data_IF_829830009828
#
_entry.id   IF_829830009828
#
_cell.length_a   1.000
_cell.length_b   1.000
_cell.length_c   1.000
_cell.angle_alpha   90.00
_cell.angle_beta   90.00
_cell.angle_gamma   90.00
#
_symmetry.space_group_name_H-M   'P 1'
#
loop_
_entity.id
_entity.type
_entity.pdbx_description
1 polymer ?
#
# COMPACT_ATOMS: atom_id res chain seq x y z
N UNK A 1 -46.32 22.55 61.91
CA UNK A 1 -46.21 21.51 61.62
C UNK A 1 -45.68 20.61 60.19
N UNK A 2 -44.59 20.07 60.15
CA UNK A 2 -43.56 19.64 59.32
C UNK A 2 -44.46 18.67 58.28
N UNK A 3 -43.74 18.15 57.02
CA UNK A 3 -43.04 17.66 56.96
C UNK A 3 -42.60 17.77 55.38
N UNK A 4 -40.78 18.16 55.37
CA UNK A 4 -39.90 17.62 54.09
C UNK A 4 -40.30 16.10 53.66
N UNK A 5 -40.62 16.03 52.59
CA UNK A 5 -40.29 15.03 51.78
C UNK A 5 -39.59 14.96 50.59
N UNK A 6 -37.89 15.02 51.01
CA UNK A 6 -37.11 15.50 49.60
C UNK A 6 -37.17 13.83 48.74
N UNK A 7 -37.33 14.12 47.87
CA UNK A 7 -36.62 13.13 46.61
C UNK A 7 -35.26 12.99 45.49
N UNK A 8 -34.54 12.73 45.93
CA UNK A 8 -32.93 12.79 45.26
C UNK A 8 -33.49 12.22 44.16
N UNK A 9 -33.18 13.13 42.82
CA UNK A 9 -32.85 12.33 41.49
C UNK A 9 -32.46 13.32 40.20
N UNK A 10 -31.59 14.05 40.56
CA UNK A 10 -30.80 15.09 39.33
C UNK A 10 -29.06 15.19 39.59
N UNK A 11 -28.54 14.11 40.18
CA UNK A 11 -26.93 13.87 40.30
C UNK A 11 -26.49 13.07 39.63
N UNK A 12 -27.69 12.00 39.36
CA UNK A 12 -26.68 10.49 38.83
C UNK A 12 -26.55 10.11 37.52
N UNK A 13 -27.62 11.06 36.95
CA UNK A 13 -27.72 11.00 34.92
C UNK A 13 -26.50 11.83 34.76
N UNK A 14 -26.09 13.22 35.53
CA UNK A 14 -25.25 13.87 35.17
C UNK A 14 -23.71 13.38 35.26
N UNK A 15 -23.60 13.13 36.14
CA UNK A 15 -21.91 11.80 36.42
C UNK A 15 -21.42 10.58 35.42
N UNK A 16 -23.19 10.21 34.63
CA UNK A 16 -23.04 8.87 33.57
C UNK A 16 -22.94 9.91 32.32
N UNK A 17 -23.25 11.10 32.09
CA UNK A 17 -23.12 11.88 31.06
C UNK A 17 -21.50 12.26 30.58
N UNK A 18 -20.62 13.14 31.98
CA UNK A 18 -19.57 13.08 31.74
C UNK A 18 -18.97 12.23 32.47
N UNK A 19 -18.71 10.84 32.58
CA UNK A 19 -18.31 9.84 32.73
C UNK A 19 -18.09 9.32 30.78
N UNK A 20 -18.83 9.59 29.80
CA UNK A 20 -19.19 9.04 28.70
C UNK A 20 -18.68 9.78 27.66
N UNK A 21 -18.45 11.33 28.18
CA UNK A 21 -17.73 12.27 27.69
C UNK A 21 -15.85 12.40 27.71
N UNK A 22 -15.73 12.07 28.82
CA UNK A 22 -14.84 11.42 29.61
C UNK A 22 -13.63 10.73 28.82
N UNK A 23 -14.34 9.65 28.75
CA UNK A 23 -14.23 8.06 27.97
C UNK A 23 -14.28 8.39 26.65
N UNK A 24 -14.92 9.12 25.38
CA UNK A 24 -14.82 9.26 24.41
C UNK A 24 -13.66 10.25 23.51
N UNK A 25 -12.97 11.07 24.90
CA UNK A 25 -11.95 12.39 24.87
C UNK A 25 -10.41 10.90 25.01
N UNK A 26 -10.89 10.59 26.11
CA UNK A 26 -9.33 9.02 26.33
C UNK A 26 -9.32 8.47 24.78
N UNK A 27 -10.54 8.15 24.49
CA UNK A 27 -10.81 7.01 23.14
C UNK A 27 -10.09 8.05 21.96
N UNK A 28 -10.20 9.28 21.99
CA UNK A 28 -9.63 10.25 20.33
C UNK A 28 -8.33 10.70 20.88
N UNK A 29 -8.11 10.34 22.48
CA UNK A 29 -6.77 10.81 22.85
C UNK A 29 -5.50 9.67 22.30
N UNK A 30 -6.21 8.79 22.71
CA UNK A 30 -5.37 7.61 22.82
C UNK A 30 -5.32 7.09 21.33
N UNK A 31 -6.49 7.51 20.12
CA UNK A 31 -6.33 7.59 18.67
C UNK A 31 -5.15 8.51 17.41
N UNK A 32 -5.32 9.74 18.46
CA UNK A 32 -4.32 10.61 18.19
C UNK A 32 -2.57 10.18 18.67
N UNK A 33 -3.01 9.49 19.83
CA UNK A 33 -1.38 9.10 20.01
C UNK A 33 -1.02 7.94 19.49
N UNK A 34 -1.62 7.06 19.23
CA UNK A 34 -1.73 5.86 17.99
C UNK A 34 -1.11 5.98 16.52
N UNK A 35 -1.71 7.36 16.39
CA UNK A 35 -0.84 8.00 15.11
C UNK A 35 0.33 8.69 15.28
N UNK A 36 0.27 8.86 16.29
CA UNK A 36 1.56 9.64 16.66
C UNK A 36 3.11 8.71 17.09
N UNK A 37 2.59 7.67 17.11
CA UNK A 37 3.51 6.78 17.86
C UNK A 37 4.33 6.14 16.14
N UNK A 38 5.21 7.26 15.70
CA UNK A 38 5.31 7.18 14.59
C UNK A 38 6.27 5.42 14.53
N UNK A 39 5.92 4.48 13.98
CA UNK A 39 6.35 3.85 13.25
C UNK A 39 6.16 4.47 11.56
N UNK A 40 7.51 5.22 10.99
CA UNK A 40 7.27 5.69 9.73
C UNK A 40 7.51 4.59 9.15
N UNK A 41 5.77 4.04 8.48
CA UNK A 41 5.59 3.40 7.32
C UNK A 41 7.10 3.77 6.54
N UNK A 42 8.18 2.86 6.06
CA UNK A 42 9.32 3.21 5.31
C UNK A 42 8.57 4.03 4.17
N UNK A 43 9.32 5.02 3.86
CA UNK A 43 8.78 5.69 2.54
C UNK A 43 8.76 4.51 1.75
N UNK A 44 8.34 4.10 0.98
CA UNK A 44 8.68 3.48 -0.10
C UNK A 44 9.44 4.31 -0.92
N UNK A 45 10.70 3.58 -0.80
CA UNK A 45 12.03 4.13 -1.67
C UNK A 45 11.74 3.08 -3.04
N UNK A 46 11.04 3.82 -3.76
CA UNK A 46 11.09 3.29 -5.03
C UNK A 46 13.16 3.62 -5.25
N UNK A 47 13.76 2.70 -4.94
CA UNK A 47 14.95 2.96 -5.56
C UNK A 47 14.64 3.38 -7.48
N UNK A 48 14.46 4.72 -7.35
CA UNK A 48 14.98 5.01 -8.87
C UNK A 48 16.31 4.42 -9.45
N UNK A 49 15.82 3.11 -9.99
CA UNK A 49 16.80 2.39 -10.42
C UNK A 49 17.99 3.06 -11.16
N UNK A 50 19.48 3.32 -10.27
CA UNK A 50 20.13 4.53 -11.09
C UNK A 50 20.33 3.92 -12.03
N UNK A 51 20.13 4.28 -13.51
CA UNK A 51 20.63 3.72 -14.44
C UNK A 51 22.07 4.36 -14.37
N UNK A 52 23.17 3.42 -14.32
CA UNK A 52 24.58 3.77 -14.83
C UNK A 52 24.47 4.08 -16.40
N UNK A 53 23.64 3.37 -16.87
CA UNK A 53 24.01 2.91 -18.73
C UNK A 53 23.35 4.40 -19.16
N UNK A 54 22.72 5.29 -18.64
CA UNK A 54 22.42 6.43 -19.13
C UNK A 54 23.60 7.95 -18.83
N UNK A 55 24.88 7.63 -18.28
CA UNK A 55 25.55 8.07 -17.35
C UNK A 55 27.07 8.06 -18.78
N UNK A 56 27.45 9.46 -19.01
CA UNK A 56 28.76 9.53 -20.13
C UNK A 56 29.52 8.73 -19.43
N UNK A 57 30.46 7.83 -20.80
CA UNK A 57 31.82 6.54 -20.29
C UNK A 57 30.83 5.68 -19.77
N UNK A 58 30.03 4.93 -19.23
CA UNK A 58 29.13 3.86 -19.12
C UNK A 58 28.96 3.34 -20.36
N UNK A 59 29.27 2.19 -20.27
CA UNK A 59 28.77 1.74 -21.70
C UNK A 59 27.83 -0.02 -21.18
N UNK A 60 27.12 0.08 -21.90
CA UNK A 60 26.22 -1.40 -21.81
C UNK A 60 26.97 -2.20 -22.19
N UNK A 61 27.55 -3.43 -21.79
CA UNK A 61 28.01 -4.48 -22.68
C UNK A 61 26.99 -5.30 -22.90
N UNK A 62 25.76 -5.99 -22.20
CA UNK A 62 24.88 -7.31 -22.42
C UNK A 62 23.55 -6.75 -21.34
N UNK A 63 22.49 -7.21 -21.98
CA UNK A 63 21.00 -6.76 -21.72
C UNK A 63 20.25 -7.59 -21.84
N UNK A 64 20.09 -8.78 -20.91
CA UNK A 64 18.69 -9.73 -20.88
C UNK A 64 17.42 -9.54 -20.00
N UNK A 65 16.74 -10.02 -20.26
CA UNK A 65 15.38 -9.94 -19.65
C UNK A 65 15.38 -11.51 -18.43
N UNK A 66 14.74 -10.25 -17.32
CA UNK A 66 14.34 -11.26 -16.18
C UNK A 66 12.75 -11.21 -16.48
N UNK A 67 12.07 -10.40 -16.75
CA UNK A 67 10.73 -10.35 -17.17
C UNK A 67 10.28 -9.69 -18.25
N UNK A 68 9.68 -10.44 -19.57
CA UNK A 68 9.66 -9.56 -20.04
C UNK A 68 8.43 -9.22 -20.11
N UNK A 69 7.89 -7.50 -20.76
CA UNK A 69 9.15 -6.88 -21.14
C UNK A 69 9.17 -5.64 -20.42
N UNK A 70 9.38 -6.00 -19.09
CA UNK A 70 9.04 -4.91 -17.60
C UNK A 70 10.15 -4.74 -17.09
N UNK A 71 11.01 -6.30 -16.86
CA UNK A 71 12.50 -5.98 -16.18
C UNK A 71 13.72 -6.56 -16.98
N UNK A 72 14.78 -6.22 -16.86
CA UNK A 72 15.78 -6.37 -17.73
C UNK A 72 17.47 -6.24 -16.74
N UNK A 73 17.98 -6.72 -17.17
CA UNK A 73 19.51 -6.82 -16.35
C UNK A 73 20.43 -6.24 -17.40
N UNK A 74 20.88 -5.24 -17.21
CA UNK A 74 21.98 -4.58 -17.81
C UNK A 74 23.48 -4.18 -17.45
N UNK A 75 23.84 -5.00 -17.78
CA UNK A 75 25.35 -5.69 -17.42
C UNK A 75 26.04 -4.07 -18.20
N UNK A 76 26.93 -3.28 -17.24
CA UNK A 76 26.85 -1.95 -17.51
C UNK A 76 28.58 -1.93 -16.86
N UNK A 77 29.47 -1.36 -18.19
CA UNK A 77 31.22 -1.19 -17.93
C UNK A 77 31.41 0.37 -17.81
N UNK A 78 31.64 0.43 -16.24
CA UNK A 78 32.06 1.94 -15.88
C UNK A 78 33.34 2.57 -16.37
N UNK A 79 33.55 3.73 -16.59
CA UNK A 79 34.68 4.26 -16.90
C UNK A 79 36.30 3.90 -16.69
N UNK A 80 36.17 3.10 -15.77
CA UNK A 80 37.49 2.22 -15.14
C UNK A 80 37.87 0.96 -15.76
N UNK A 81 36.34 0.12 -16.62
CA UNK A 81 36.09 -1.29 -17.09
C UNK A 81 35.93 -2.04 -16.36
N UNK A 82 35.31 -1.71 -14.84
CA UNK A 82 34.37 -2.66 -13.79
C UNK A 82 32.93 -2.95 -14.57
N UNK A 83 32.80 -4.02 -14.27
CA UNK A 83 30.68 -4.48 -14.47
C UNK A 83 30.52 -3.93 -13.50
N UNK A 84 29.04 -3.68 -13.78
CA UNK A 84 28.11 -3.04 -12.63
C UNK A 84 26.55 -3.93 -13.37
N UNK A 85 25.81 -4.41 -12.41
CA UNK A 85 24.70 -5.03 -12.48
C UNK A 85 23.56 -3.54 -12.30
N UNK A 86 23.16 -3.46 -13.46
CA UNK A 86 22.29 -2.16 -13.22
C UNK A 86 20.75 -3.06 -13.81
N UNK A 87 19.88 -2.90 -12.84
CA UNK A 87 18.33 -3.35 -12.86
C UNK A 87 17.70 -2.38 -13.19
N UNK A 88 16.71 -2.68 -14.61
CA UNK A 88 16.45 -1.69 -15.57
C UNK A 88 14.53 -2.50 -15.52
N UNK A 89 13.81 -1.39 -14.00
CA UNK A 89 12.46 -2.15 -14.12
C UNK A 89 11.34 -0.97 -14.86
N UNK A 90 10.61 -0.88 -15.36
CA UNK A 90 9.43 0.10 -16.22
C UNK A 90 9.18 0.99 -15.36
N UNK A 91 9.11 2.08 -14.76
CA UNK A 91 8.32 2.33 -14.08
C UNK A 91 7.35 3.21 -14.13
N UNK A 92 6.68 3.26 -13.60
CA UNK A 92 4.94 3.46 -13.31
C UNK A 92 4.56 4.87 -13.40
N UNK A 93 4.21 5.85 -14.66
CA UNK A 93 3.30 6.96 -14.51
C UNK A 93 2.50 7.35 -12.57
N UNK A 94 2.10 8.53 -12.77
CA UNK A 94 1.55 8.80 -11.72
C UNK A 94 0.47 8.54 -11.44
N UNK A 95 -0.12 8.06 -12.30
CA UNK A 95 -1.64 7.86 -12.83
C UNK A 95 -1.69 6.50 -12.46
N UNK A 96 -0.75 6.09 -13.11
CA UNK A 96 -0.98 4.42 -13.52
C UNK A 96 -0.32 3.82 -11.39
N UNK A 97 0.42 4.28 -11.01
CA UNK A 97 0.72 4.04 -9.46
C UNK A 97 -0.02 4.67 -8.55
N UNK A 98 -1.03 5.54 -9.08
CA UNK A 98 -2.56 5.72 -8.10
C UNK A 98 -3.09 4.36 -8.12
N UNK A 99 -3.60 4.21 -9.59
CA UNK A 99 -4.58 2.87 -10.22
C UNK A 99 -3.76 1.74 -9.11
N UNK A 100 -2.40 1.97 -9.44
CA UNK A 100 -1.96 0.63 -8.58
C UNK A 100 -1.61 0.64 -6.80
N UNK A 101 -1.94 1.56 -6.65
CA UNK A 101 -2.34 1.93 -4.76
C UNK A 101 -3.64 1.74 -4.52
N UNK A 102 -4.79 1.95 -4.94
CA UNK A 102 -6.08 1.75 -4.76
C UNK A 102 -6.46 0.17 -5.17
N UNK A 103 -5.77 -0.53 -5.93
CA UNK A 103 -6.01 -2.09 -5.99
C UNK A 103 -5.18 -2.43 -4.93
N UNK A 104 -3.93 -2.60 -4.71
CA UNK A 104 -3.30 -2.98 -3.49
C UNK A 104 -4.36 -2.36 -2.05
N UNK A 105 -4.98 -1.66 -1.68
CA UNK A 105 -5.67 -1.47 -0.75
C UNK A 105 -6.79 -2.08 -0.86
N UNK A 106 -7.18 -2.87 -2.02
CA UNK A 106 -8.74 -3.24 -2.38
C UNK A 106 -8.63 -4.59 -2.17
N UNK A 107 -7.54 -5.10 -2.79
CA UNK A 107 -7.12 -6.55 -2.27
C UNK A 107 -6.81 -7.08 -0.96
N UNK A 108 -6.24 -6.26 -0.34
CA UNK A 108 -5.93 -6.18 1.23
C UNK A 108 -7.06 -5.72 1.48
N UNK A 109 -8.16 -5.34 1.77
CA UNK A 109 -9.35 -5.36 1.83
C UNK A 109 -10.27 -6.72 1.79
N UNK A 110 -9.96 -7.01 0.43
CA UNK A 110 -10.84 -8.23 0.10
C UNK A 110 -10.29 -9.38 0.41
N UNK A 111 -8.76 -9.36 1.22
CA UNK A 111 -8.68 -10.65 1.98
C UNK A 111 -9.06 -11.24 2.95
N UNK A 112 -9.91 -12.31 3.22
CA UNK A 112 -10.75 -12.89 4.50
C UNK A 112 -9.34 -13.24 5.14
N UNK A 113 -9.51 -13.43 6.52
CA UNK A 113 -8.79 -13.98 7.46
C UNK A 113 -8.81 -15.75 7.66
N UNK A 114 -7.61 -15.98 6.61
CA UNK A 114 -7.41 -17.81 6.54
C UNK A 114 -7.96 -18.73 7.98
N UNK A 115 -8.42 -19.05 8.21
CA UNK A 115 -8.65 -19.73 9.22
C UNK A 115 -8.45 -21.41 9.41
N UNK A 116 -8.12 -21.70 8.38
CA UNK A 116 -7.54 -23.09 8.25
C UNK A 116 -6.26 -23.22 7.11
N UNK A 117 -5.27 -24.39 7.94
CA UNK A 117 -4.01 -24.70 7.51
C UNK A 117 -3.75 -25.16 5.85
N UNK A 118 -5.07 -25.98 5.62
CA UNK A 118 -4.90 -26.48 4.20
C UNK A 118 -5.19 -25.85 3.08
N UNK A 119 -5.49 -24.79 3.33
CA UNK A 119 -5.40 -23.49 2.26
C UNK A 119 -4.22 -23.28 1.34
N UNK A 120 -3.97 -23.44 -0.24
CA UNK A 120 -2.88 -22.77 -0.70
C UNK A 120 -2.92 -20.65 -0.34
N UNK A 121 -2.79 -20.41 0.07
CA UNK A 121 -2.20 -18.88 0.83
C UNK A 121 -2.46 -17.87 -0.45
N UNK A 122 -1.26 -18.66 -1.41
CA UNK A 122 -0.97 -17.93 -2.97
C UNK A 122 -2.20 -18.02 -3.99
N UNK A 123 -2.17 -19.02 -3.71
CA UNK A 123 -3.57 -19.14 -5.03
C UNK A 123 -4.37 -18.44 -4.82
N UNK A 124 -5.29 -18.54 -3.31
CA UNK A 124 -6.58 -17.51 -3.12
C UNK A 124 -6.24 -16.14 -3.20
N UNK A 125 -5.11 -15.44 -2.88
CA UNK A 125 -4.52 -14.35 -2.63
C UNK A 125 -4.43 -13.81 -4.21
N UNK A 126 -3.77 -14.56 -5.43
CA UNK A 126 -3.97 -14.42 -6.93
C UNK A 126 -4.90 -14.35 -7.22
N UNK A 127 -6.20 -15.02 -6.59
CA UNK A 127 -7.22 -15.33 -7.34
C UNK A 127 -7.98 -14.12 -7.06
N UNK A 128 -8.10 -13.34 -5.68
CA UNK A 128 -8.71 -12.10 -5.04
C UNK A 128 -8.28 -10.89 -5.87
N UNK A 129 -6.70 -11.06 -6.52
CA UNK A 129 -6.03 -9.91 -6.83
C UNK A 129 -6.78 -9.47 -8.56
N UNK A 130 -6.66 -10.98 -9.01
CA UNK A 130 -7.24 -10.85 -10.52
C UNK A 130 -8.65 -10.38 -10.51
N UNK A 131 -9.15 -10.74 -9.82
CA UNK A 131 -10.58 -10.21 -9.34
C UNK A 131 -11.24 -8.81 -9.30
N UNK A 132 -10.23 -8.28 -8.20
CA UNK A 132 -9.84 -6.71 -7.83
C UNK A 132 -9.35 -6.64 -9.21
N UNK A 133 -8.27 -6.65 -10.35
CA UNK A 133 -7.74 -5.93 -11.48
C UNK A 133 -8.98 -5.70 -12.15
N UNK A 134 -9.65 -7.00 -12.42
CA UNK A 134 -10.58 -6.57 -13.47
C UNK A 134 -11.79 -5.88 -13.06
N UNK A 135 -12.46 -5.78 -11.83
CA UNK A 135 -12.95 -4.90 -11.54
C UNK A 135 -12.62 -3.50 -12.03
N UNK A 136 -11.72 -3.22 -11.82
CA UNK A 136 -10.64 -1.71 -12.28
C UNK A 136 -10.39 -1.58 -13.51
N UNK A 137 -10.19 -2.84 -14.22
CA UNK A 137 -10.55 -2.51 -15.66
C UNK A 137 -11.45 -2.25 -16.23
N UNK A 138 -12.58 -2.91 -15.95
CA UNK A 138 -14.01 -2.40 -16.25
C UNK A 138 -14.38 -1.05 -15.82
N UNK A 139 -14.03 -0.52 -14.62
CA UNK A 139 -13.81 0.92 -14.18
C UNK A 139 -13.43 1.67 -15.12
N UNK A 140 -12.39 1.58 -15.48
CA UNK A 140 -11.16 2.34 -16.07
C UNK A 140 -11.17 2.25 -18.00
N UNK A 141 -11.89 1.62 -18.32
CA UNK A 141 -11.79 0.97 -19.98
C UNK A 141 -10.71 1.44 -20.85
N UNK A 142 -10.94 3.17 -20.86
CA UNK A 142 -10.51 3.49 -21.91
C UNK A 142 -9.56 4.98 -21.30
N UNK A 143 -8.26 4.35 -20.08
CA UNK A 143 -7.87 5.65 -19.70
C UNK A 143 -6.49 5.76 -20.50
N UNK A 144 -6.67 6.86 -21.88
CA UNK A 144 -5.07 7.45 -22.50
C UNK A 144 -3.94 6.95 -21.96
N UNK A 145 -3.02 6.39 -22.19
CA UNK A 145 -1.50 5.90 -21.36
C UNK A 145 -1.61 5.66 -20.21
N UNK A 146 -2.63 4.35 -19.75
CA UNK A 146 -2.60 3.51 -18.74
C UNK A 146 -2.20 2.01 -19.07
N UNK A 147 -1.33 1.55 -19.08
CA UNK A 147 -0.97 0.43 -19.06
C UNK A 147 -0.98 -0.83 -18.33
N UNK A 148 -2.22 -1.63 -18.28
CA UNK A 148 -2.62 -2.65 -17.61
C UNK A 148 -1.83 -3.96 -17.25
N UNK A 149 -1.25 -4.08 -18.31
CA UNK A 149 -0.01 -5.11 -17.95
C UNK A 149 1.03 -5.00 -17.35
N UNK A 150 1.55 -3.55 -17.38
CA UNK A 150 2.44 -3.12 -16.06
C UNK A 150 1.73 -2.72 -14.76
N UNK A 151 0.64 -2.74 -14.58
CA UNK A 151 0.04 -2.75 -13.64
C UNK A 151 -0.28 -3.66 -12.76
N UNK A 152 -0.61 -4.88 -13.34
CA UNK A 152 -0.83 -6.47 -13.23
C UNK A 152 0.62 -6.66 -12.86
N UNK A 153 1.90 -6.54 -13.16
CA UNK A 153 3.12 -6.67 -13.01
C UNK A 153 3.57 -6.46 -11.65
N UNK A 154 3.31 -5.48 -11.67
CA UNK A 154 3.38 -4.43 -10.52
C UNK A 154 2.66 -5.37 -8.89
N UNK A 155 1.53 -5.71 -8.99
CA UNK A 155 0.22 -6.59 -8.41
C UNK A 155 1.24 -8.00 -8.10
N UNK A 156 1.63 -8.79 -9.26
CA UNK A 156 2.12 -10.14 -8.93
C UNK A 156 3.92 -10.30 -8.15
N UNK A 157 4.70 -8.99 -8.66
CA UNK A 157 5.91 -8.97 -7.90
C UNK A 157 5.82 -8.69 -6.27
#
# INVERSE_FOLDING_TARGET
>A
MSKDTKSPKSGFLDKFSRKKEQQKKIEEENIVEESKSGEEIPEIIRYTHKLYSIRRGYKVIESYPIHEPFVYINIVEDPDGKPIYEVYEISLTPEEEKIYRDIKDHIVWEIKPIVSLDIDVAKEIKKIARKVIREFQIRFTKTPGLSWSKIEYYIER
#
